data_IF_893300272822
#
_entry.id   IF_893300272822
#
_cell.length_a   1.000
_cell.length_b   1.000
_cell.length_c   1.000
_cell.angle_alpha   90.00
_cell.angle_beta   90.00
_cell.angle_gamma   90.00
#
_symmetry.space_group_name_H-M   'P 1'
#
loop_
_entity.id
_entity.type
_entity.pdbx_description
1 polymer ?
#
# COMPACT_ATOMS: atom_id res chain seq x y z
N UNK A 1 -2.93 14.22 10.60
CA UNK A 1 -2.36 13.13 11.36
C UNK A 1 -2.52 12.24 11.54
N UNK A 2 -2.60 11.14 10.72
CA UNK A 2 -2.50 9.83 10.82
C UNK A 2 -1.65 9.12 11.47
N UNK A 3 -1.57 8.44 12.50
CA UNK A 3 -0.85 7.51 13.75
C UNK A 3 0.38 6.72 12.82
N UNK A 4 1.54 7.12 12.99
CA UNK A 4 2.67 6.63 12.26
C UNK A 4 2.81 5.25 12.97
N UNK A 5 2.06 4.28 12.85
CA UNK A 5 2.52 2.58 13.74
C UNK A 5 4.38 2.52 13.26
N UNK A 6 5.20 3.52 12.91
CA UNK A 6 6.79 3.39 12.94
C UNK A 6 7.37 4.66 13.96
N UNK A 7 6.44 5.39 14.54
CA UNK A 7 7.15 6.39 15.56
C UNK A 7 6.65 6.30 17.13
N UNK A 8 5.60 5.11 17.10
CA UNK A 8 4.91 4.75 18.61
C UNK A 8 5.95 4.00 19.15
N UNK A 9 6.12 4.37 20.58
CA UNK A 9 7.12 3.72 21.44
C UNK A 9 6.48 2.26 21.98
N UNK A 10 6.93 1.42 22.52
CA UNK A 10 6.75 0.05 23.26
C UNK A 10 6.56 0.71 24.96
N UNK A 11 4.92 0.51 25.00
CA UNK A 11 4.17 -0.93 24.66
C UNK A 11 2.93 -0.58 23.72
N UNK A 12 2.69 0.43 23.34
CA UNK A 12 1.57 0.47 22.81
C UNK A 12 1.87 0.24 21.55
N UNK A 13 3.32 0.27 20.40
CA UNK A 13 3.60 -0.41 19.27
C UNK A 13 2.82 -1.85 19.30
N UNK A 14 3.40 -2.91 20.18
CA UNK A 14 3.31 -4.00 20.81
C UNK A 14 2.08 -4.43 20.35
N UNK A 15 1.24 -3.90 21.54
CA UNK A 15 -0.69 -3.94 21.34
C UNK A 15 -1.28 -3.40 19.81
N UNK A 16 -0.96 -2.44 19.00
CA UNK A 16 -1.12 -2.51 17.65
C UNK A 16 -1.31 -3.59 16.86
N UNK A 17 0.36 -3.85 16.55
CA UNK A 17 1.13 -4.86 16.11
C UNK A 17 0.06 -6.32 16.15
N UNK A 18 -0.71 -6.83 17.34
CA UNK A 18 -1.26 -7.65 17.79
C UNK A 18 -2.50 -7.58 17.03
N UNK A 19 -3.09 -6.56 17.45
CA UNK A 19 -4.56 -6.37 17.26
C UNK A 19 -4.57 -6.29 15.86
N UNK A 20 -3.72 -6.00 15.03
CA UNK A 20 -3.94 -5.59 13.55
C UNK A 20 -3.94 -6.63 13.13
N UNK A 21 -3.07 -7.80 13.51
CA UNK A 21 -2.77 -8.75 12.80
C UNK A 21 -4.25 -9.91 13.49
N UNK A 22 -4.41 -10.00 14.07
CA UNK A 22 -5.96 -10.82 14.79
C UNK A 22 -7.00 -10.15 13.92
N UNK A 23 -7.27 -9.00 13.80
CA UNK A 23 -8.66 -8.01 12.79
C UNK A 23 -7.77 -8.72 11.49
N UNK A 24 -7.04 -8.34 10.59
CA UNK A 24 -6.72 -9.03 9.39
C UNK A 24 -7.05 -10.46 9.07
N UNK A 25 -6.93 -11.45 10.03
CA UNK A 25 -7.19 -12.72 9.89
C UNK A 25 -8.41 -13.10 10.25
N UNK A 26 -8.98 -12.21 11.19
CA UNK A 26 -10.95 -12.16 10.84
C UNK A 26 -11.83 -11.76 10.58
N UNK A 27 -11.47 -11.01 9.88
CA UNK A 27 -12.38 -9.83 8.94
C UNK A 27 -12.66 -10.92 7.51
N UNK A 28 -13.97 -10.73 7.25
CA UNK A 28 -14.74 -11.77 6.59
C UNK A 28 -14.58 -10.91 5.18
N UNK A 29 -14.53 -11.63 3.80
CA UNK A 29 -14.87 -11.01 2.98
C UNK A 29 -15.70 -9.83 2.43
N UNK A 30 -16.87 -10.67 3.01
CA UNK A 30 -18.66 -9.41 2.64
C UNK A 30 -17.98 -8.01 4.05
N UNK A 31 -17.30 -8.13 4.73
CA UNK A 31 -16.79 -7.05 5.99
C UNK A 31 -15.69 -6.10 5.15
N UNK A 32 -14.98 -6.50 4.04
CA UNK A 32 -13.55 -6.45 3.25
C UNK A 32 -14.74 -5.22 1.98
N UNK A 33 -15.58 -5.88 1.51
CA UNK A 33 -16.24 -5.16 0.49
C UNK A 33 -16.88 -3.99 0.97
N UNK A 34 -17.67 -3.70 1.82
CA UNK A 34 -18.36 -2.79 2.67
C UNK A 34 -17.45 -1.99 2.96
N UNK A 35 -16.36 -2.02 3.37
CA UNK A 35 -15.30 -1.27 3.95
C UNK A 35 -14.88 -0.39 2.45
N UNK A 36 -14.18 -1.43 1.73
CA UNK A 36 -14.25 -0.69 0.07
C UNK A 36 -14.50 0.32 -0.92
N UNK A 37 -16.07 0.08 -0.39
CA UNK A 37 -17.40 0.68 -0.57
C UNK A 37 -17.26 1.98 -0.21
N UNK A 38 -16.76 2.30 0.97
CA UNK A 38 -17.35 3.40 1.84
C UNK A 38 -16.44 4.43 1.74
N UNK A 39 -16.24 5.25 2.87
CA UNK A 39 -15.29 6.28 2.75
C UNK A 39 -13.78 6.29 2.55
N UNK A 40 -12.98 7.16 2.85
CA UNK A 40 -11.49 6.73 2.13
C UNK A 40 -10.77 6.15 3.54
N UNK A 41 -11.40 6.48 5.03
CA UNK A 41 -10.71 5.77 5.77
C UNK A 41 -10.93 4.41 6.03
N UNK A 42 -11.90 3.94 5.90
CA UNK A 42 -12.58 2.36 5.83
C UNK A 42 -11.84 1.74 4.62
N UNK A 43 -11.63 2.16 3.18
CA UNK A 43 -10.87 2.02 2.37
C UNK A 43 -9.32 1.82 2.79
N UNK A 44 -9.09 3.09 2.86
CA UNK A 44 -7.43 2.53 3.90
C UNK A 44 -7.23 1.46 4.61
N UNK A 45 -8.18 1.02 5.90
CA UNK A 45 -8.09 0.34 6.57
C UNK A 45 -8.30 -1.22 5.92
N UNK A 46 -8.86 -1.36 5.40
CA UNK A 46 -9.66 -2.49 4.23
C UNK A 46 -8.46 -3.02 3.25
N UNK A 47 -7.50 -1.86 2.77
CA UNK A 47 -6.98 -2.21 2.10
C UNK A 47 -5.09 -2.23 3.37
N UNK A 48 -5.46 -2.33 4.17
CA UNK A 48 -3.86 -2.53 5.27
C UNK A 48 -4.55 -4.02 5.42
N UNK A 49 -5.72 -4.40 5.46
CA UNK A 49 -6.19 -5.70 6.04
C UNK A 49 -5.89 -6.59 5.26
N UNK A 50 -6.11 -6.45 3.76
CA UNK A 50 -6.08 -6.94 2.33
C UNK A 50 -4.35 -7.16 3.03
N UNK A 51 -3.70 -6.72 3.06
CA UNK A 51 -2.08 -6.34 2.83
C UNK A 51 -1.36 -7.11 3.72
N UNK A 52 -2.01 -7.56 4.57
CA UNK A 52 -1.48 -8.02 5.89
C UNK A 52 -1.49 -9.69 5.68
N UNK A 53 -2.86 -9.79 5.32
CA UNK A 53 -3.30 -11.36 4.92
C UNK A 53 -3.27 -11.52 3.81
N UNK A 54 -2.08 -10.79 2.70
CA UNK A 54 -1.96 -11.24 1.67
C UNK A 54 -3.28 -12.24 0.41
N UNK A 55 -4.65 -11.25 1.03
CA UNK A 55 -5.32 -11.21 0.43
C UNK A 55 -5.44 -11.38 -1.79
N UNK A 56 -5.00 -11.46 -1.99
CA UNK A 56 -4.63 -11.85 -3.73
C UNK A 56 -5.72 -12.06 -4.33
N UNK A 57 -6.95 -11.90 -4.09
CA UNK A 57 -7.96 -11.62 -4.64
C UNK A 57 -8.65 -10.49 -5.00
N UNK A 58 -7.97 -9.57 -4.18
CA UNK A 58 -8.73 -8.14 -4.70
C UNK A 58 -7.74 -7.99 -5.04
N UNK A 59 -6.76 -8.37 -5.93
CA UNK A 59 -5.96 -7.23 -6.76
C UNK A 59 -6.73 -6.78 -7.79
N UNK A 60 -7.51 -7.24 -8.51
CA UNK A 60 -8.61 -6.09 -9.75
C UNK A 60 -8.93 -5.28 -9.36
N UNK A 61 -9.73 -5.56 -7.91
CA UNK A 61 -10.32 -4.70 -7.11
C UNK A 61 -9.78 -3.08 -6.97
N UNK A 62 -8.60 -3.59 -6.08
CA UNK A 62 -7.99 -3.05 -5.82
C UNK A 62 -6.93 -1.76 -7.11
N UNK A 63 -6.93 -2.69 -7.50
CA UNK A 63 -6.20 -1.70 -9.30
C UNK A 63 -6.90 -0.92 -10.01
N UNK A 64 -8.36 -1.25 -9.98
CA UNK A 64 -9.40 -0.41 -10.13
C UNK A 64 -9.64 1.09 -9.49
N UNK A 65 -9.95 0.47 -7.88
CA UNK A 65 -9.93 1.47 -7.01
C UNK A 65 -8.70 2.56 -7.11
N UNK A 66 -7.34 2.16 -7.29
CA UNK A 66 -6.33 3.07 -7.34
C UNK A 66 -6.33 4.07 -8.42
N UNK A 67 -6.52 3.26 -9.86
CA UNK A 67 -6.67 3.94 -11.57
C UNK A 67 -7.60 5.02 -11.33
N UNK A 68 -8.90 4.74 -10.98
CA UNK A 68 -9.95 5.98 -10.27
C UNK A 68 -9.35 6.62 -9.82
N UNK A 69 -8.58 6.77 -8.33
CA UNK A 69 -7.57 7.85 -7.87
C UNK A 69 -8.68 9.09 -6.66
N UNK A 70 -10.03 8.85 -7.20
CA UNK A 70 -10.78 9.53 -6.44
C UNK A 70 -10.72 10.09 -4.96
N UNK A 71 -9.76 8.86 -4.20
CA UNK A 71 -9.89 8.85 -2.55
C UNK A 71 -8.46 8.97 -1.90
N UNK A 72 -8.20 10.54 -1.97
CA UNK A 72 -7.16 10.88 -1.85
C UNK A 72 -6.35 10.30 -0.97
N UNK A 73 -6.49 9.28 -0.06
CA UNK A 73 -5.98 8.94 1.15
C UNK A 73 -5.65 7.18 1.13
N UNK A 74 -6.58 6.59 0.41
CA UNK A 74 -6.43 5.67 0.54
C UNK A 74 -5.83 4.52 -0.60
N UNK A 75 -4.93 5.37 -1.56
CA UNK A 75 -4.21 5.02 -2.35
C UNK A 75 -2.93 4.96 -2.03
N UNK A 76 -2.72 5.45 -0.52
CA UNK A 76 -1.16 4.72 0.18
C UNK A 76 -1.69 3.15 0.79
N UNK A 77 -3.23 2.94 1.31
CA UNK A 77 -3.11 1.77 1.62
C UNK A 77 -2.98 0.84 0.11
N UNK A 78 -3.91 0.96 -0.96
CA UNK A 78 -3.42 0.26 -1.78
C UNK A 78 -1.71 0.12 -2.71
N UNK A 79 -1.26 0.84 -2.64
CA UNK A 79 -0.07 0.93 -2.68
C UNK A 79 1.00 -0.09 -1.78
N UNK A 80 0.54 -0.08 -0.40
CA UNK A 80 0.84 -1.01 0.79
C UNK A 80 0.43 -2.76 0.43
N UNK A 81 -0.69 -2.81 -0.42
CA UNK A 81 -1.31 -4.19 -0.64
C UNK A 81 -0.34 -4.47 -1.82
N UNK A 82 -0.45 -4.07 -2.63
CA UNK A 82 0.08 -4.57 -4.04
C UNK A 82 2.03 -4.72 -3.36
N UNK A 83 2.23 -3.51 -2.82
CA UNK A 83 3.66 -3.82 -2.36
C UNK A 83 3.89 -5.22 -1.89
N UNK A 84 2.91 -5.85 -0.70
CA UNK A 84 2.65 -6.70 -0.13
C UNK A 84 2.38 -8.37 -1.06
N UNK A 85 1.52 -8.03 -1.71
CA UNK A 85 1.48 -9.30 -3.07
C UNK A 85 2.51 -9.44 -3.42
N UNK A 86 3.13 -8.57 -4.33
CA UNK A 86 4.55 -8.84 -4.34
C UNK A 86 4.98 -9.28 -5.61
N UNK A 87 4.23 -9.67 -6.90
CA UNK A 87 4.18 -10.27 -8.04
C UNK A 87 4.26 -9.12 -9.33
N UNK A 88 5.04 -9.52 -10.33
CA UNK A 88 4.89 -8.90 -11.66
C UNK A 88 3.52 -8.17 -12.24
N UNK A 89 2.25 -8.86 -11.77
CA UNK A 89 1.59 -8.04 -12.13
C UNK A 89 0.84 -6.81 -11.01
N UNK A 90 1.82 -6.66 -9.79
CA UNK A 90 1.06 -5.98 -8.89
C UNK A 90 1.70 -4.65 -9.13
N UNK A 91 2.86 -4.52 -9.55
CA UNK A 91 3.94 -3.58 -9.97
C UNK A 91 3.23 -2.81 -11.71
N UNK A 92 2.20 -3.22 -12.30
CA UNK A 92 2.18 -3.34 -13.50
C UNK A 92 0.85 -2.30 -13.26
N UNK A 93 0.15 -3.10 -11.67
CA UNK A 93 -1.37 -2.14 -11.57
C UNK A 93 -0.76 -0.23 -10.88
N UNK A 94 0.56 -0.42 -10.53
CA UNK A 94 1.39 0.60 -9.68
C UNK A 94 1.39 1.81 -10.90
N UNK A 95 2.27 1.14 -12.01
CA UNK A 95 2.96 1.48 -13.06
C UNK A 95 2.00 2.32 -13.85
N UNK A 96 0.83 1.42 -14.44
CA UNK A 96 -0.52 1.93 -15.33
C UNK A 96 -1.58 3.24 -14.53
N UNK A 97 -1.87 3.12 -13.38
CA UNK A 97 -2.05 3.76 -12.53
C UNK A 97 -1.95 5.36 -12.47
N UNK A 98 -0.30 5.41 -11.72
CA UNK A 98 1.00 6.58 -12.15
C UNK A 98 1.19 6.98 -13.52
N UNK A 99 0.90 6.25 -14.26
CA UNK A 99 1.10 6.78 -15.64
C UNK A 99 0.03 7.78 -16.29
N UNK A 100 -1.33 6.98 -15.71
CA UNK A 100 -2.54 7.78 -16.06
C UNK A 100 -2.39 8.96 -15.44
N UNK A 101 -2.39 9.30 -13.83
CA UNK A 101 -2.27 10.22 -12.84
C UNK A 101 -1.50 11.38 -12.76
N UNK A 102 -0.30 11.04 -13.87
CA UNK A 102 0.70 12.05 -14.09
C UNK A 102 0.26 12.92 -15.26
N UNK A 103 -0.55 12.22 -16.31
CA UNK A 103 -0.90 12.85 -17.74
C UNK A 103 -1.93 13.70 -17.40
N UNK A 104 -3.26 13.12 -16.05
CA UNK A 104 -3.98 14.49 -15.95
C UNK A 104 -3.61 15.72 -15.31
N UNK A 105 -4.43 16.84 -15.31
CA UNK A 105 -4.20 17.76 -15.13
C UNK A 105 -4.46 17.89 -13.11
N UNK A 106 -5.25 16.66 -12.74
CA UNK A 106 -6.39 17.15 -11.01
C UNK A 106 -4.55 16.23 -10.89
N UNK A 107 -4.72 16.44 -8.93
CA UNK A 107 -3.95 16.07 -8.49
C UNK A 107 -3.39 14.41 -7.80
N UNK A 108 -2.91 14.10 -8.26
CA UNK A 108 -2.78 12.22 -7.49
C UNK A 108 -2.42 12.31 -6.32
N UNK A 109 -2.88 12.68 -5.02
CA UNK A 109 -3.02 12.41 -4.08
C UNK A 109 -2.16 11.26 -3.40
N UNK A 110 -1.48 11.24 -2.64
CA UNK A 110 -0.77 10.15 -1.79
C UNK A 110 0.34 9.09 -2.94
N UNK A 111 0.40 10.03 -4.30
CA UNK A 111 1.35 9.56 -5.39
C UNK A 111 2.77 8.97 -4.87
N UNK A 112 3.62 9.63 -3.68
CA UNK A 112 4.88 9.21 -3.72
C UNK A 112 4.93 7.65 -2.98
N UNK A 113 3.84 7.73 -1.98
CA UNK A 113 3.27 5.75 -1.37
C UNK A 113 3.81 4.98 -2.90
N UNK A 114 2.54 5.59 -3.87
CA UNK A 114 2.37 4.76 -4.86
C UNK A 114 3.52 4.65 -6.29
N UNK A 115 5.06 5.61 -6.12
CA UNK A 115 6.03 5.61 -6.33
C UNK A 115 7.03 4.74 -5.37
N UNK A 116 6.75 5.05 -4.49
CA UNK A 116 7.66 3.96 -3.17
C UNK A 116 7.34 2.41 -3.67
N UNK A 117 6.01 2.18 -3.59
CA UNK A 117 6.01 1.00 -3.81
C UNK A 117 6.60 0.45 -5.07
N UNK A 118 5.90 1.20 -6.04
CA UNK A 118 6.61 1.00 -7.19
C UNK A 118 8.35 0.37 -7.40
N UNK A 119 8.89 1.43 -7.31
CA UNK A 119 10.20 1.53 -6.86
C UNK A 119 10.40 0.40 -5.85
N UNK A 120 10.20 0.01 -4.62
CA UNK A 120 10.36 -1.21 -3.87
C UNK A 120 9.96 -2.30 -4.49
N UNK A 121 8.99 -2.50 -5.81
CA UNK A 121 8.42 -3.32 -6.04
C UNK A 121 10.08 -3.58 -7.45
N UNK A 122 10.17 -2.89 -8.04
CA UNK A 122 11.18 -2.98 -9.11
C UNK A 122 12.72 -3.46 -8.66
N UNK A 123 12.99 -2.94 -7.21
CA UNK A 123 14.34 -3.21 -6.72
C UNK A 123 14.22 -5.10 -6.45
N UNK A 124 12.91 -5.90 -5.98
CA UNK A 124 12.87 -7.06 -5.41
C UNK A 124 12.85 -7.85 -6.23
N UNK A 125 12.27 -7.19 -7.50
CA UNK A 125 11.95 -8.06 -8.75
C UNK A 125 12.74 -8.07 -9.84
N UNK A 126 13.84 -7.26 -9.31
CA UNK A 126 14.77 -7.35 -10.80
C UNK A 126 14.23 -6.43 -11.85
N UNK A 127 13.34 -5.64 -11.88
CA UNK A 127 12.53 -4.42 -13.05
C UNK A 127 12.74 -3.33 -12.85
N UNK A 128 12.53 -2.87 -14.13
CA UNK A 128 12.28 -1.40 -14.08
C UNK A 128 11.46 -0.34 -14.40
N UNK A 129 10.26 -0.74 -13.73
CA UNK A 129 8.97 -0.01 -14.63
C UNK A 129 9.13 1.40 -13.91
N UNK A 130 9.43 1.70 -13.02
CA UNK A 130 9.20 3.00 -12.93
C UNK A 130 10.20 4.47 -13.68
N UNK A 131 11.41 3.86 -14.24
CA UNK A 131 12.66 4.18 -14.72
C UNK A 131 11.93 5.37 -15.57
N UNK A 132 10.68 4.79 -17.04
CA UNK A 132 10.50 5.89 -18.08
C UNK A 132 10.26 6.40 -17.12
N UNK A 133 8.64 6.29 -16.30
CA UNK A 133 7.50 7.25 -15.54
C UNK A 133 8.50 8.44 -14.80
N UNK A 134 9.48 8.22 -14.67
CA UNK A 134 10.42 8.91 -13.55
C UNK A 134 11.13 10.18 -14.29
N UNK A 135 11.36 9.67 -15.60
CA UNK A 135 12.27 10.40 -16.23
C UNK A 135 11.38 11.40 -17.11
N UNK A 136 9.96 10.72 -17.26
CA UNK A 136 9.10 11.40 -18.32
C UNK A 136 8.92 13.15 -18.19
N UNK A 137 8.32 13.81 -19.09
CA UNK A 137 7.93 14.95 -19.13
C UNK A 137 6.00 14.91 -18.89
N UNK A 138 5.59 15.28 -17.54
CA UNK A 138 4.08 14.83 -17.39
C UNK A 138 3.81 16.21 -16.64
N UNK A 139 1.98 16.05 -16.79
CA UNK A 139 1.58 17.10 -16.08
C UNK A 139 1.63 17.73 -14.91
N UNK A 140 1.55 16.75 -14.37
CA UNK A 140 2.21 16.27 -12.53
C UNK A 140 3.48 16.51 -12.37
N UNK A 141 4.12 17.07 -11.27
CA UNK A 141 5.68 17.31 -11.24
C UNK A 141 5.82 15.48 -10.52
N UNK A 142 7.27 14.70 -10.94
CA UNK A 142 7.35 13.56 -10.43
C UNK A 142 8.80 14.52 -8.76
N UNK A 143 8.56 13.71 -8.07
CA UNK A 143 9.08 14.24 -6.92
C UNK A 143 10.56 13.82 -6.90
N UNK A 144 11.20 14.53 -6.04
CA UNK A 144 12.81 14.20 -6.55
C UNK A 144 13.28 13.11 -5.88
N UNK A 145 14.35 12.64 -6.83
CA UNK A 145 15.09 11.31 -6.40
C UNK A 145 15.62 11.06 -4.97
N UNK A 146 15.79 12.29 -3.72
CA UNK A 146 16.00 12.02 -2.46
C UNK A 146 14.57 11.35 -1.46
N UNK A 147 13.58 12.25 -2.15
CA UNK A 147 11.97 11.86 -1.64
C UNK A 147 11.86 10.09 -2.46
N UNK A 148 12.23 10.23 -3.52
CA UNK A 148 11.29 8.73 -3.88
C UNK A 148 12.04 7.93 -2.93
N UNK A 149 13.47 7.82 -2.60
CA UNK A 149 14.21 7.02 -2.13
C UNK A 149 13.73 6.76 -0.93
N UNK A 150 13.20 7.87 -0.27
CA UNK A 150 12.69 7.84 1.01
C UNK A 150 11.49 7.24 1.42
N UNK A 151 10.79 7.40 0.24
CA UNK A 151 9.33 6.61 -0.11
C UNK A 151 9.28 5.15 -0.23
N UNK A 152 10.22 5.06 -0.83
CA UNK A 152 10.43 3.60 -1.19
C UNK A 152 11.02 2.83 -0.29
N UNK A 153 12.36 3.13 1.00
CA UNK A 153 12.77 2.80 2.29
C UNK A 153 11.39 2.73 3.07
N UNK A 154 10.27 3.90 3.52
CA UNK A 154 9.45 3.87 3.61
C UNK A 154 8.64 2.29 3.43
N UNK A 155 8.12 2.13 2.21
CA UNK A 155 7.71 0.86 1.77
C UNK A 155 7.80 -0.50 2.32
N UNK A 156 9.50 0.03 2.22
CA UNK A 156 10.19 -1.60 3.01
C UNK A 156 9.51 -1.63 4.55
N UNK A 157 9.95 -0.50 5.15
CA UNK A 157 9.45 -1.03 6.70
C UNK A 157 8.08 -1.29 6.95
N UNK A 158 7.07 -1.04 5.91
CA UNK A 158 5.95 -1.07 6.07
C UNK A 158 5.35 -2.53 5.64
N UNK A 159 5.90 -3.04 5.08
CA UNK A 159 5.66 -4.03 4.54
C UNK A 159 6.94 -5.12 5.54
N UNK A 160 7.83 -4.73 6.28
CA UNK A 160 8.49 -5.25 7.07
C UNK A 160 7.37 -4.80 8.60
N UNK A 161 6.61 -4.04 8.68
CA UNK A 161 6.01 -4.12 9.98
C UNK A 161 4.59 -4.90 9.58
N UNK A 162 4.02 -5.20 8.65
CA UNK A 162 3.04 -5.83 7.72
C UNK A 162 3.40 -7.30 8.41
N UNK A 163 4.46 -8.19 7.88
CA UNK A 163 5.46 -9.16 8.64
C UNK A 163 5.39 -9.52 9.97
N UNK A 164 5.61 -8.12 10.77
CA UNK A 164 5.63 -8.37 11.79
C UNK A 164 4.19 -8.76 12.49
N UNK A 165 3.42 -8.41 12.20
CA UNK A 165 1.63 -8.50 12.66
C UNK A 165 1.49 -9.71 12.80
N UNK A 166 1.65 -10.22 11.33
CA UNK A 166 0.83 -11.73 10.99
C UNK A 166 1.70 -13.25 11.60
N UNK A 167 3.28 -12.72 11.61
CA UNK A 167 4.06 -13.48 12.51
C UNK A 167 3.90 -13.88 13.90
N UNK A 168 2.75 -12.75 14.55
CA UNK A 168 2.38 -12.21 16.20
C UNK A 168 1.36 -13.40 16.15
N UNK A 169 0.42 -13.35 15.51
CA UNK A 169 -0.79 -13.80 15.52
C UNK A 169 -0.82 -15.35 15.42
N UNK A 170 -0.17 -15.87 14.13
CA UNK A 170 0.43 -17.50 14.56
C UNK A 170 0.54 -18.44 15.58
N UNK A 171 1.42 -17.63 16.44
CA UNK A 171 2.17 -17.90 17.25
C UNK A 171 1.55 -18.13 18.87
N UNK A 172 0.05 -17.30 18.69
CA UNK A 172 -0.82 -16.94 19.94
C UNK A 172 -1.92 -17.37 19.80
N UNK A 173 -2.34 -18.55 19.01
CA UNK A 173 -3.20 -19.98 18.94
C UNK A 173 -3.01 -20.88 20.12
N UNK A 174 -3.49 -21.02 21.04
CA UNK A 174 -3.43 -22.11 22.16
C UNK A 174 -3.58 -23.59 21.27
N UNK A 175 -3.58 -24.47 21.57
CA UNK A 175 -4.00 -26.31 21.49
C UNK A 175 -5.07 -26.28 22.81
#
# INVERSE_FOLDING_TARGET
>A
MGVNALRDGEPRRSLLVRSLGEDASLITDDELDLLLTSEWRARLTAAWLIGLDLRTGYRDRLGELLYDGSFVKANAGYALAFARFGQHPDAMFLATALAHKLSEPEPFYERDFVIGALLYLDERLGTDHAGGLLSGSWRQPVPSRPDRERFKGYMGQLCAFADECMRRTIRSTPE
#
